data_IF_040459795469
#
_entry.id   IF_040459795469
#
_cell.length_a   1.000
_cell.length_b   1.000
_cell.length_c   1.000
_cell.angle_alpha   90.00
_cell.angle_beta   90.00
_cell.angle_gamma   90.00
#
_symmetry.space_group_name_H-M   'P 1'
#
loop_
_entity.id
_entity.type
_entity.pdbx_description
1 polymer ?
#
# COMPACT_ATOMS: atom_id res chain seq x y z
N UNK A 1 11.04 -8.06 -2.61
CA UNK A 1 9.76 -7.63 -1.78
C UNK A 1 8.75 -8.65 -1.98
N UNK A 2 8.22 -8.59 -3.40
CA UNK A 2 6.91 -9.59 -3.34
C UNK A 2 7.06 -11.33 -2.88
N UNK A 3 8.51 -11.45 -3.13
CA UNK A 3 8.09 -12.72 -2.76
C UNK A 3 8.25 -13.34 -1.37
N UNK A 4 8.68 -12.27 -0.72
CA UNK A 4 8.80 -12.36 0.80
C UNK A 4 7.05 -12.30 1.69
N UNK A 5 6.31 -12.43 1.07
CA UNK A 5 4.73 -12.50 1.25
C UNK A 5 4.10 -13.96 2.12
N UNK A 6 4.73 -14.94 1.03
CA UNK A 6 4.05 -16.15 2.12
C UNK A 6 5.40 -16.30 3.37
N UNK A 7 6.52 -15.93 3.31
CA UNK A 7 6.99 -16.16 4.78
C UNK A 7 6.59 -14.83 6.10
N UNK A 8 6.17 -13.52 5.19
CA UNK A 8 5.40 -12.63 6.44
C UNK A 8 3.93 -13.23 7.05
N UNK A 9 3.31 -13.70 5.84
CA UNK A 9 2.09 -14.89 6.44
C UNK A 9 2.11 -15.98 7.57
N UNK A 10 3.29 -16.77 7.46
CA UNK A 10 4.14 -17.62 8.24
C UNK A 10 4.52 -17.24 9.32
N UNK A 11 5.16 -15.81 9.51
CA UNK A 11 5.41 -15.94 10.95
C UNK A 11 4.67 -14.77 11.24
N UNK A 12 3.67 -14.12 11.06
CA UNK A 12 2.70 -13.17 11.86
C UNK A 12 1.60 -13.23 11.49
N UNK A 13 0.52 -12.48 12.12
CA UNK A 13 -1.12 -12.19 11.91
C UNK A 13 -0.75 -11.91 10.12
N UNK A 14 -1.95 -11.90 9.84
CA UNK A 14 -2.00 -11.32 8.19
C UNK A 14 -2.17 -10.00 8.41
N UNK A 15 -2.64 -9.08 9.23
CA UNK A 15 -3.00 -7.56 9.82
C UNK A 15 -1.19 -6.77 10.14
N UNK A 16 -0.77 -7.73 10.30
CA UNK A 16 0.82 -7.37 11.13
C UNK A 16 1.92 -7.67 9.76
N UNK A 17 1.55 -8.96 9.34
CA UNK A 17 2.37 -9.11 7.67
C UNK A 17 2.04 -7.88 6.98
N UNK A 18 0.94 -7.67 6.78
CA UNK A 18 0.75 -6.41 5.99
C UNK A 18 1.15 -5.02 5.84
N UNK A 19 0.81 -4.80 7.27
CA UNK A 19 1.96 -3.75 8.03
C UNK A 19 3.14 -3.57 8.14
N UNK A 20 4.12 -5.03 8.21
CA UNK A 20 5.51 -5.48 7.66
C UNK A 20 5.66 -4.82 6.04
N UNK A 21 4.68 -5.39 5.50
CA UNK A 21 4.78 -4.99 3.86
C UNK A 21 4.65 -4.14 3.68
N UNK A 22 3.99 -2.92 3.97
CA UNK A 22 3.85 -1.74 3.83
C UNK A 22 4.98 -0.93 3.82
N UNK A 23 5.70 -1.30 5.64
CA UNK A 23 7.16 -0.23 5.90
C UNK A 23 8.24 -1.15 4.82
N UNK A 24 8.50 -1.88 4.22
CA UNK A 24 9.23 -3.03 3.40
C UNK A 24 8.80 -2.47 2.07
N UNK A 25 7.74 -1.76 1.75
CA UNK A 25 7.25 -1.16 0.25
C UNK A 25 7.98 0.46 0.17
N UNK A 26 7.97 1.50 1.50
CA UNK A 26 8.41 2.28 1.37
C UNK A 26 10.11 2.24 1.34
N UNK A 27 10.43 1.00 1.91
CA UNK A 27 12.28 1.32 2.13
C UNK A 27 12.34 1.29 0.75
N UNK A 28 11.61 -0.21 0.01
CA UNK A 28 11.98 -0.14 -1.59
C UNK A 28 11.67 1.08 -2.53
N UNK A 29 10.86 1.82 -2.28
CA UNK A 29 10.67 2.88 -3.17
C UNK A 29 11.65 4.16 -2.78
N UNK A 30 12.18 4.42 -1.63
CA UNK A 30 12.84 5.08 -1.48
C UNK A 30 14.05 4.98 -2.11
N UNK A 31 14.47 3.75 -1.94
CA UNK A 31 15.25 3.13 -3.03
C UNK A 31 15.44 3.51 -4.62
N UNK A 32 14.55 3.44 -4.09
CA UNK A 32 13.78 3.09 -6.29
C UNK A 32 14.20 5.15 -6.76
N UNK A 33 13.34 5.66 -5.79
CA UNK A 33 13.26 7.06 -6.07
C UNK A 33 14.85 7.59 -5.82
N UNK A 34 15.84 7.18 -5.11
CA UNK A 34 17.42 7.76 -5.13
C UNK A 34 18.20 7.28 -6.65
N UNK A 35 17.49 6.47 -6.55
CA UNK A 35 17.83 5.87 -8.09
C UNK A 35 17.02 6.16 -9.56
N UNK A 36 16.83 7.41 -9.51
CA UNK A 36 15.68 8.41 -10.65
C UNK A 36 16.60 8.21 -11.56
N UNK A 37 18.05 8.73 -11.90
CA UNK A 37 18.33 9.14 -12.99
C UNK A 37 19.05 7.74 -13.62
N UNK A 38 19.67 6.76 -13.05
CA UNK A 38 19.66 5.83 -13.50
C UNK A 38 18.82 5.04 -14.20
N UNK A 39 17.70 4.50 -13.36
CA UNK A 39 16.31 4.57 -14.11
C UNK A 39 16.01 5.06 -15.40
N UNK A 40 15.94 6.43 -15.61
CA UNK A 40 15.83 7.59 -16.42
C UNK A 40 16.62 7.17 -17.59
N UNK A 41 18.04 7.00 -17.35
CA UNK A 41 18.94 6.44 -18.55
C UNK A 41 18.54 5.06 -19.22
N UNK A 42 18.21 3.93 -18.62
CA UNK A 42 17.59 2.63 -18.52
C UNK A 42 16.40 2.54 -19.91
N UNK A 43 15.50 3.64 -19.14
CA UNK A 43 14.62 3.88 -20.00
C UNK A 43 14.78 4.68 -21.82
N UNK A 44 15.64 5.49 -21.45
CA UNK A 44 15.70 6.25 -23.16
C UNK A 44 17.00 5.00 -23.36
N UNK A 45 17.89 3.72 -23.05
CA UNK A 45 18.70 3.01 -23.80
C UNK A 45 17.18 2.09 -24.41
N UNK A 46 16.29 1.84 -24.62
CA UNK A 46 14.99 1.16 -24.53
C UNK A 46 14.67 0.06 -24.04
N UNK A 47 15.12 0.00 -22.27
CA UNK A 47 14.97 -0.96 -21.21
C UNK A 47 13.57 -0.84 -20.82
N UNK A 48 12.59 -1.56 -20.46
CA UNK A 48 11.52 -1.74 -18.97
C UNK A 48 11.63 -1.45 -18.01
N UNK A 49 12.30 -1.12 -17.14
CA UNK A 49 12.82 -1.15 -15.54
C UNK A 49 11.73 -1.62 -14.82
N UNK A 50 10.58 -1.84 -15.23
CA UNK A 50 9.55 -1.50 -14.19
C UNK A 50 8.15 -2.59 -14.78
N UNK A 51 8.45 -3.15 -16.29
CA UNK A 51 7.80 -4.23 -16.99
C UNK A 51 6.74 -4.98 -15.89
N UNK A 52 7.42 -6.03 -15.01
CA UNK A 52 6.69 -6.61 -13.98
C UNK A 52 6.75 -6.17 -12.83
N UNK A 53 7.27 -4.96 -12.48
CA UNK A 53 7.33 -4.14 -10.73
C UNK A 53 5.66 -4.46 -10.39
N UNK A 54 4.76 -3.25 -11.04
CA UNK A 54 3.44 -3.38 -10.75
C UNK A 54 2.24 -4.24 -10.58
N UNK A 55 2.81 -5.35 -11.57
CA UNK A 55 1.65 -6.64 -11.05
C UNK A 55 2.23 -7.11 -10.32
N UNK A 56 3.44 -7.53 -9.90
CA UNK A 56 3.55 -8.08 -8.99
C UNK A 56 3.46 -7.59 -7.36
N UNK A 57 3.82 -6.57 -7.25
CA UNK A 57 3.49 -5.47 -6.10
C UNK A 57 2.11 -5.40 -5.78
N UNK A 58 1.05 -5.42 -7.09
CA UNK A 58 -0.52 -5.75 -7.01
C UNK A 58 -0.60 -6.94 -6.44
N UNK A 59 0.09 -8.15 -7.26
CA UNK A 59 -0.35 -9.93 -6.62
C UNK A 59 0.21 -9.95 -5.12
N UNK A 60 1.07 -9.17 -4.68
CA UNK A 60 1.66 -8.80 -3.46
C UNK A 60 0.94 -8.85 -2.47
N UNK A 61 0.36 -7.15 -2.81
CA UNK A 61 -0.45 -6.76 -1.74
C UNK A 61 -2.12 -7.31 -1.68
N UNK A 62 -2.64 -7.61 -2.85
CA UNK A 62 -3.84 -8.44 -2.90
C UNK A 62 -3.49 -9.71 -2.20
N UNK A 63 -2.66 -10.57 -1.71
CA UNK A 63 -2.99 -12.01 -1.37
C UNK A 63 -2.84 -11.41 0.13
N UNK A 64 -2.07 -10.60 0.50
CA UNK A 64 -2.15 -9.67 1.91
C UNK A 64 -3.30 -9.47 2.16
N UNK A 65 -4.12 -8.57 1.62
CA UNK A 65 -5.44 -8.19 1.84
C UNK A 65 -6.32 -9.26 1.68
N UNK A 66 -6.65 -10.28 1.12
CA UNK A 66 -7.27 -11.11 1.23
C UNK A 66 -7.14 -11.89 2.46
N UNK A 67 -5.75 -12.56 3.03
CA UNK A 67 -5.28 -12.96 4.26
C UNK A 67 -5.84 -12.14 5.77
N UNK A 68 -5.64 -11.13 5.48
CA UNK A 68 -6.51 -10.26 6.13
C UNK A 68 -7.84 -9.46 6.75
N UNK A 69 -8.53 -10.09 5.43
CA UNK A 69 -9.75 -9.62 4.98
C UNK A 69 -10.84 -10.76 6.01
N UNK A 70 -10.48 -11.65 6.21
CA UNK A 70 -10.86 -12.93 7.48
C UNK A 70 -11.47 -12.22 8.82
N UNK A 71 -10.66 -11.21 8.95
CA UNK A 71 -11.21 -10.97 10.23
C UNK A 71 -10.68 -9.69 10.82
N UNK A 72 -9.67 -8.95 9.91
CA UNK A 72 -8.78 -7.73 10.76
C UNK A 72 -9.38 -6.44 9.96
N UNK A 73 -9.98 -6.84 8.58
CA UNK A 73 -10.20 -5.86 7.67
C UNK A 73 -11.16 -5.47 7.28
N UNK A 74 -11.65 -4.64 6.70
CA UNK A 74 -13.16 -4.28 5.37
C UNK A 74 -12.78 -5.07 4.34
N UNK A 75 -13.78 -5.86 3.92
CA UNK A 75 -13.59 -6.33 2.69
C UNK A 75 -13.60 -5.71 1.58
N UNK A 76 -13.94 -4.19 1.36
CA UNK A 76 -14.43 -3.70 -0.27
C UNK A 76 -13.22 -2.76 -0.18
N UNK A 77 -11.74 -3.33 -0.07
CA UNK A 77 -10.75 -2.16 -0.18
C UNK A 77 -10.33 -2.97 -1.72
N UNK A 78 -9.79 -2.12 -2.48
CA UNK A 78 -8.99 -2.61 -3.93
C UNK A 78 -7.79 -2.13 -3.44
N UNK A 79 -6.77 -3.98 -3.55
CA UNK A 79 -5.57 -3.92 -3.86
C UNK A 79 -4.71 -2.54 -4.39
N UNK A 80 -5.07 -1.81 -5.74
CA UNK A 80 -4.56 -1.41 -6.48
C UNK A 80 -4.31 0.34 -5.59
N UNK A 81 -5.77 0.51 -4.91
CA UNK A 81 -6.43 1.43 -4.19
C UNK A 81 -4.68 1.93 -2.87
N UNK A 82 -4.59 0.49 -2.69
CA UNK A 82 -3.76 0.57 -1.31
C UNK A 82 -1.96 0.91 -1.97
N UNK A 83 -1.85 0.35 -3.40
CA UNK A 83 -0.66 0.58 -3.94
C UNK A 83 -1.02 2.09 -3.69
N UNK A 84 -1.81 2.81 -4.73
CA UNK A 84 -1.25 4.06 -5.21
C UNK A 84 -1.06 5.06 -3.88
N UNK A 85 -2.41 4.55 -2.59
CA UNK A 85 -1.66 5.31 -1.35
C UNK A 85 -0.39 5.14 -0.68
N UNK A 86 -0.18 4.00 -1.21
CA UNK A 86 1.71 3.90 -0.61
C UNK A 86 2.94 4.58 -1.56
N UNK A 87 2.52 4.43 -2.75
CA UNK A 87 3.02 5.29 -3.64
C UNK A 87 3.30 6.73 -3.28
N UNK A 88 2.16 6.93 -3.05
CA UNK A 88 2.09 8.60 -2.68
C UNK A 88 2.49 8.87 -1.10
N UNK A 89 2.52 8.18 -0.28
CA UNK A 89 3.31 8.57 0.91
C UNK A 89 4.72 8.21 0.62
N UNK A 90 5.28 7.41 -0.24
CA UNK A 90 6.74 7.16 -1.00
C UNK A 90 7.46 8.48 -0.91
N UNK A 91 6.45 9.17 -1.92
CA UNK A 91 6.42 10.33 -2.50
C UNK A 91 6.59 11.63 -1.36
N UNK A 92 5.82 11.79 -1.00
CA UNK A 92 5.39 12.35 0.35
C UNK A 92 6.63 12.76 0.96
N UNK A 93 6.82 11.18 2.24
CA UNK A 93 7.43 10.73 3.12
C UNK A 93 8.26 10.23 3.13
N UNK A 94 9.00 9.76 1.90
CA UNK A 94 9.57 8.84 1.38
C UNK A 94 11.70 8.91 1.86
N UNK A 95 12.09 10.36 2.09
CA UNK A 95 13.18 10.30 2.44
C UNK A 95 13.59 9.69 4.02
N UNK A 96 14.56 9.28 4.46
CA UNK A 96 15.16 8.73 5.52
C UNK A 96 14.39 9.78 6.61
N UNK A 97 15.19 11.34 6.48
CA UNK A 97 14.58 12.35 7.75
C UNK A 97 12.92 12.13 8.04
N UNK A 98 12.39 11.59 7.14
CA UNK A 98 11.00 11.84 7.00
C UNK A 98 10.15 10.62 7.28
N UNK A 99 11.30 8.81 7.66
CA UNK A 99 10.61 7.52 8.37
C UNK A 99 9.63 7.84 9.17
N UNK A 100 9.65 8.20 10.53
CA UNK A 100 8.71 8.97 11.33
C UNK A 100 7.61 9.06 10.93
N UNK A 101 7.43 10.27 9.73
CA UNK A 101 5.98 10.32 9.57
C UNK A 101 5.20 9.46 7.99
N UNK A 102 6.67 8.68 7.39
CA UNK A 102 5.82 7.43 6.79
C UNK A 102 5.42 6.32 7.86
N UNK A 103 5.88 6.23 8.46
CA UNK A 103 5.12 5.32 9.25
C UNK A 103 4.12 5.62 10.56
N UNK A 104 3.83 7.00 10.61
CA UNK A 104 2.59 7.24 10.98
C UNK A 104 1.61 7.44 9.95
N UNK A 105 1.61 7.87 8.76
CA UNK A 105 0.83 7.72 7.52
C UNK A 105 0.45 6.29 7.11
N UNK A 106 1.05 5.48 7.29
CA UNK A 106 1.19 3.91 7.08
C UNK A 106 0.12 3.58 8.20
N UNK A 107 0.53 4.20 9.22
CA UNK A 107 -0.48 3.66 10.87
C UNK A 107 -1.94 4.61 10.27
N UNK A 108 -1.94 4.97 9.47
CA UNK A 108 -3.33 5.63 9.55
C UNK A 108 -3.83 4.67 8.62
N UNK A 109 -3.18 4.62 7.22
CA UNK A 109 -3.79 3.60 6.56
C UNK A 109 -4.43 2.29 7.54
N UNK A 110 -3.71 1.52 7.95
CA UNK A 110 -4.10 0.52 8.24
C UNK A 110 -5.31 0.61 9.54
N UNK A 111 -5.79 2.14 10.42
CA UNK A 111 -6.46 2.24 11.00
C UNK A 111 -8.26 2.61 10.03
N UNK A 112 -7.68 2.63 8.84
CA UNK A 112 -8.49 2.82 7.69
C UNK A 112 -9.03 1.66 7.35
N UNK A 113 -8.16 1.00 6.96
CA UNK A 113 -8.56 -0.76 6.31
C UNK A 113 -8.95 -1.67 7.63
N UNK A 114 -8.98 -1.38 9.24
CA UNK A 114 -9.63 -1.49 10.43
C UNK A 114 -10.93 -1.66 10.30
N UNK A 115 -11.28 -0.11 10.14
CA UNK A 115 -12.64 0.39 10.33
C UNK A 115 -13.90 -0.12 9.20
N UNK A 116 -14.40 -0.53 9.93
CA UNK A 116 -15.72 -1.42 9.74
C UNK A 116 -16.58 -0.49 10.09
N UNK A 117 -17.20 0.35 8.87
CA UNK A 117 -18.68 0.81 8.98
C UNK A 117 -19.22 0.25 9.75
N UNK A 118 -19.93 1.01 10.67
CA UNK A 118 -21.12 0.67 11.68
C UNK A 118 -22.30 1.32 10.60
N UNK A 119 -22.76 0.61 9.72
CA UNK A 119 -24.15 1.03 9.26
C UNK A 119 -24.24 2.64 9.37
N UNK A 120 -23.26 3.21 8.65
CA UNK A 120 -23.72 4.87 8.77
C UNK A 120 -24.70 5.32 7.31
N UNK A 121 -25.77 5.11 7.32
CA UNK A 121 -27.09 5.56 7.20
C UNK A 121 -26.86 6.99 6.53
N UNK A 122 -25.64 7.28 6.32
CA UNK A 122 -25.38 9.25 5.77
C UNK A 122 -25.08 9.10 4.12
N UNK A 123 -25.80 9.30 3.34
CA UNK A 123 -26.32 10.17 2.66
C UNK A 123 -27.51 10.06 1.37
N UNK A 124 -28.67 9.95 2.24
CA UNK A 124 -29.78 10.44 1.51
C UNK A 124 -30.22 11.85 1.70
N UNK A 125 -29.93 12.25 0.15
CA UNK A 125 -30.30 13.91 0.44
C UNK A 125 -31.81 13.46 0.51
N UNK A 126 -32.18 13.96 1.33
CA UNK A 126 -33.60 14.34 1.62
C UNK A 126 -33.74 15.89 1.11
N UNK A 127 -34.43 15.76 -0.05
CA UNK A 127 -34.37 17.20 -0.41
C UNK A 127 -36.30 17.05 0.16
N UNK A 128 -35.98 18.18 1.01
CA UNK A 128 -37.60 18.95 1.19
C UNK A 128 -38.25 19.67 -0.17
N UNK A 129 -39.11 19.27 -0.64
CA UNK A 129 -39.52 20.37 -2.18
C UNK A 129 -39.60 21.85 -1.93
N UNK A 130 -39.37 22.70 -2.62
CA UNK A 130 -39.40 23.78 -3.23
C UNK A 130 -40.72 23.86 -4.60
#
# INVERSE_FOLDING_TARGET
MCDAVPELLAKAPPIEALHTWMHRFIDYMTTKIGMADALRAVIASGGDPYAQSRSLLGDAVARLLDAAAAGDIRGDIEAADVLIGLSGISLAAGETSQRDQAGRLIDLMMDALRYRQGKLDRFSPDLPGL
#
